data_IF_468578915897
#
_entry.id   IF_468578915897
#
_cell.length_a   1.000
_cell.length_b   1.000
_cell.length_c   1.000
_cell.angle_alpha   90.00
_cell.angle_beta   90.00
_cell.angle_gamma   90.00
#
_symmetry.space_group_name_H-M   'P 1'
#
loop_
_entity.id
_entity.type
_entity.pdbx_description
1 polymer ?
#
# COMPACT_ATOMS: atom_id res chain seq x y z
N UNK A 1 8.83 -1.07 -9.44
CA UNK A 1 8.24 -0.35 -10.43
C UNK A 1 7.24 -1.50 -11.04
N UNK A 2 6.05 -1.28 -10.61
CA UNK A 2 5.00 -2.44 -10.54
C UNK A 2 3.65 -1.50 -11.23
N UNK A 3 3.66 -0.35 -10.93
CA UNK A 3 2.55 0.52 -11.58
C UNK A 3 3.14 1.35 -12.57
N UNK A 4 3.80 0.85 -13.84
CA UNK A 4 3.95 1.40 -14.80
C UNK A 4 2.97 1.92 -15.84
N UNK A 5 2.93 2.71 -16.75
CA UNK A 5 2.32 3.29 -17.97
C UNK A 5 2.69 1.63 -19.24
N UNK A 6 1.94 1.39 -19.26
CA UNK A 6 2.33 0.12 -20.57
C UNK A 6 1.38 0.59 -21.45
N UNK A 7 1.41 0.11 -22.40
CA UNK A 7 0.75 0.13 -24.06
C UNK A 7 0.30 -0.97 -24.71
N UNK A 8 -0.65 -1.47 -24.95
CA UNK A 8 -1.23 -2.57 -26.24
C UNK A 8 -0.67 -3.92 -25.57
N UNK A 9 -0.46 -4.31 -24.63
CA UNK A 9 -0.01 -5.53 -23.72
C UNK A 9 -0.58 -6.00 -23.13
N UNK A 10 -1.23 -7.19 -23.52
CA UNK A 10 -2.12 -7.79 -22.90
C UNK A 10 -1.73 -8.40 -21.31
N UNK A 11 -0.13 -8.93 -21.16
CA UNK A 11 0.08 -8.74 -19.85
C UNK A 11 0.16 -7.61 -19.23
N UNK A 12 0.50 -6.41 -19.09
CA UNK A 12 -0.10 -5.13 -18.32
C UNK A 12 -1.22 -5.17 -17.63
N UNK A 13 -2.42 -5.29 -18.60
CA UNK A 13 -3.78 -5.07 -18.21
C UNK A 13 -4.01 -6.22 -17.22
N UNK A 14 -3.36 -7.87 -17.86
CA UNK A 14 -3.82 -8.73 -16.66
C UNK A 14 -3.40 -8.89 -15.34
N UNK A 15 -1.66 -7.56 -15.18
CA UNK A 15 -0.50 -8.25 -14.30
C UNK A 15 -1.52 -6.74 -13.10
N UNK A 16 -1.88 -5.72 -14.14
CA UNK A 16 -2.58 -4.49 -13.30
C UNK A 16 -4.01 -5.04 -12.86
N UNK A 17 -4.61 -5.77 -12.89
CA UNK A 17 -5.96 -6.44 -12.40
C UNK A 17 -6.02 -7.01 -11.14
N UNK A 18 -4.32 -8.09 -11.38
CA UNK A 18 -4.25 -9.03 -10.27
C UNK A 18 -3.60 -7.88 -8.94
N UNK A 19 -2.65 -7.26 -9.17
CA UNK A 19 -1.89 -6.05 -8.21
C UNK A 19 -3.34 -5.81 -7.47
N UNK A 20 -3.93 -4.92 -8.77
CA UNK A 20 -4.94 -4.44 -7.85
C UNK A 20 -6.26 -4.92 -6.63
N UNK A 21 -6.68 -6.18 -6.94
CA UNK A 21 -7.38 -6.65 -6.72
C UNK A 21 -6.20 -7.31 -5.37
N UNK A 22 -5.11 -7.51 -5.57
CA UNK A 22 -4.05 -7.60 -4.26
C UNK A 22 -4.19 -6.46 -3.13
N UNK A 23 -4.15 -5.38 -3.69
CA UNK A 23 -3.91 -4.35 -2.65
C UNK A 23 -5.21 -3.58 -2.32
N UNK A 24 -6.15 -4.06 -3.02
CA UNK A 24 -7.44 -3.56 -2.56
C UNK A 24 -8.45 -4.91 -1.60
N UNK A 25 -7.56 -5.80 -1.43
CA UNK A 25 -7.84 -7.06 -0.03
C UNK A 25 -7.59 -6.70 0.98
N UNK A 26 -8.47 -7.02 1.98
CA UNK A 26 -8.15 -6.51 3.47
C UNK A 26 -7.10 -7.68 3.67
N UNK A 27 -6.29 -7.17 4.92
CA UNK A 27 -6.68 -5.78 5.29
C UNK A 27 -5.64 -4.85 4.65
N UNK A 28 -4.67 -5.07 3.23
CA UNK A 28 -4.15 -3.78 2.79
C UNK A 28 -4.96 -3.12 2.79
N UNK A 29 -6.42 -3.21 2.12
CA UNK A 29 -7.15 -1.73 1.94
C UNK A 29 -7.43 -0.96 2.70
N UNK A 30 -7.31 -1.34 4.14
CA UNK A 30 -7.63 -0.77 5.36
C UNK A 30 -6.02 0.01 5.45
N UNK A 31 -4.98 -0.38 5.37
CA UNK A 31 -4.00 0.12 5.59
C UNK A 31 -4.00 1.22 4.73
N UNK A 32 -4.12 1.02 3.56
CA UNK A 32 -3.84 1.99 2.53
C UNK A 32 -5.04 3.63 3.26
N UNK A 33 -6.03 3.10 3.68
CA UNK A 33 -7.34 4.08 4.10
C UNK A 33 -6.79 5.03 5.09
N UNK A 34 -5.94 4.07 6.11
CA UNK A 34 -5.28 4.62 6.93
C UNK A 34 -4.66 5.48 6.83
N UNK A 35 -3.53 5.54 6.00
CA UNK A 35 -2.58 6.33 5.35
C UNK A 35 -3.12 7.52 4.26
N UNK A 36 -4.26 7.30 4.00
CA UNK A 36 -3.99 8.52 3.17
C UNK A 36 -3.45 9.35 2.54
N UNK A 37 -3.29 10.84 3.04
CA UNK A 37 -2.72 11.51 2.54
C UNK A 37 -1.42 11.99 3.73
N UNK A 38 -1.28 11.17 4.79
CA UNK A 38 -0.67 11.23 6.12
C UNK A 38 0.93 10.19 6.11
N UNK A 39 1.63 10.60 6.64
CA UNK A 39 2.32 10.06 7.64
C UNK A 39 2.28 8.89 8.43
N UNK A 40 2.07 7.66 8.86
CA UNK A 40 1.64 7.49 10.11
C UNK A 40 3.25 6.07 10.20
N UNK A 41 3.44 6.27 11.20
CA UNK A 41 4.07 5.05 12.17
C UNK A 41 3.38 3.61 11.84
N UNK A 42 4.67 2.19 11.89
CA UNK A 42 3.71 0.65 11.89
C UNK A 42 2.65 0.85 13.05
N UNK A 43 3.14 1.26 14.10
CA UNK A 43 2.40 1.57 15.70
C UNK A 43 1.32 2.08 15.84
N UNK A 44 0.93 3.17 14.12
CA UNK A 44 -0.14 3.99 14.71
C UNK A 44 -0.61 3.22 13.45
N UNK A 45 -0.44 2.41 12.67
CA UNK A 45 -1.36 1.91 11.83
C UNK A 45 -2.03 0.52 12.30
N UNK A 46 -0.88 -0.23 13.05
CA UNK A 46 -1.58 -1.28 13.87
C UNK A 46 -2.60 -0.77 14.83
N UNK A 47 -2.57 0.25 15.60
CA UNK A 47 -3.71 0.54 16.21
C UNK A 47 -5.01 0.93 15.79
N UNK A 48 -4.65 1.93 14.61
CA UNK A 48 -5.33 1.73 13.69
C UNK A 48 -6.34 0.53 13.61
N UNK A 49 -5.96 0.04 12.87
CA UNK A 49 -6.69 -1.58 12.50
C UNK A 49 -7.26 -2.44 14.06
N UNK A 50 -7.01 -1.79 14.83
CA UNK A 50 -7.18 -2.78 15.93
C UNK A 50 -8.64 -2.02 16.12
N UNK A 51 -8.88 -0.57 16.38
CA UNK A 51 -9.98 0.24 16.40
C UNK A 51 -11.11 0.05 15.34
N UNK A 52 -10.50 -0.26 14.43
CA UNK A 52 -11.85 -1.27 13.17
C UNK A 52 -11.81 -2.82 13.40
N UNK A 53 -11.26 -3.09 14.81
CA UNK A 53 -11.89 -4.61 14.62
C UNK A 53 -11.04 -5.68 13.58
N UNK A 54 -10.10 -4.91 13.16
CA UNK A 54 -8.55 -5.56 12.21
C UNK A 54 -7.51 -6.01 13.24
N UNK A 55 -7.94 -6.72 14.32
CA UNK A 55 -6.60 -7.29 15.32
C UNK A 55 -5.93 -8.15 14.62
N UNK A 56 -4.67 -7.65 13.92
CA UNK A 56 -3.79 -8.91 13.35
C UNK A 56 -2.24 -8.47 13.71
N UNK A 57 -1.62 -9.96 14.03
CA UNK A 57 -0.21 -9.86 15.10
C UNK A 57 0.84 -9.07 14.32
N UNK A 58 1.48 -8.74 14.61
CA UNK A 58 2.65 -7.82 14.21
C UNK A 58 3.20 -8.11 13.38
N UNK A 59 3.84 -9.36 13.64
CA UNK A 59 4.26 -9.94 12.29
C UNK A 59 3.27 -9.75 10.73
N UNK A 60 2.32 -10.10 10.75
CA UNK A 60 0.85 -10.09 9.73
C UNK A 60 1.07 -8.77 9.16
N UNK A 61 1.19 -7.78 10.14
CA UNK A 61 1.08 -6.27 9.50
C UNK A 61 2.44 -6.15 8.97
N UNK A 62 3.76 -6.41 9.31
CA UNK A 62 4.89 -6.49 8.93
C UNK A 62 4.96 -6.81 7.54
N UNK A 63 3.92 -8.11 7.09
CA UNK A 63 4.28 -8.39 5.47
C UNK A 63 3.30 -7.82 4.78
N UNK A 64 1.96 -7.21 5.67
CA UNK A 64 1.55 -6.40 4.26
C UNK A 64 2.28 -4.92 4.10
N UNK A 65 2.99 -4.54 4.64
CA UNK A 65 3.44 -3.48 5.06
C UNK A 65 4.87 -3.69 3.35
N UNK A 66 5.24 -4.85 3.93
CA UNK A 66 6.33 -5.38 3.07
C UNK A 66 6.11 -5.13 1.78
N UNK A 67 4.85 -6.13 1.80
CA UNK A 67 3.70 -6.09 0.20
C UNK A 67 3.57 -5.25 -0.21
N UNK A 68 3.33 -4.38 0.05
CA UNK A 68 2.48 -3.00 -0.52
C UNK A 68 3.20 -2.28 -0.90
N UNK A 69 4.73 -2.19 -0.68
CA UNK A 69 5.87 -1.34 -0.80
C UNK A 69 6.69 -2.06 -1.78
N UNK A 70 6.54 -3.76 -1.66
CA UNK A 70 7.26 -4.18 -3.16
C UNK A 70 5.97 -3.45 -4.39
N UNK A 71 5.09 -3.46 -4.09
CA UNK A 71 4.00 -3.53 -5.06
C UNK A 71 3.97 -1.53 -5.69
N UNK A 72 4.87 -1.04 -4.77
CA UNK A 72 5.26 0.37 -5.50
C UNK A 72 4.12 1.08 -4.94
N UNK A 73 2.90 0.55 -3.96
CA UNK A 73 1.77 1.54 -3.32
C UNK A 73 1.84 2.37 -2.16
N UNK A 74 3.03 1.71 -1.09
CA UNK A 74 3.76 2.35 -0.29
C UNK A 74 5.01 2.66 -0.17
N UNK A 75 5.42 4.10 0.66
CA UNK A 75 6.94 3.79 0.99
C UNK A 75 7.22 4.50 2.08
N UNK A 76 8.81 4.04 2.60
CA UNK A 76 8.93 4.74 4.15
C UNK A 76 9.18 5.96 3.93
N UNK A 77 8.55 6.54 5.00
CA UNK A 77 8.44 8.39 4.92
C UNK A 77 9.91 8.13 5.48
N UNK A 78 10.32 7.38 6.89
CA UNK A 78 11.37 8.02 7.67
C UNK A 78 10.94 7.17 8.50
N UNK A 79 12.26 8.19 9.59
CA UNK A 79 11.58 7.08 11.12
C UNK A 79 11.53 8.31 12.11
N UNK A 80 10.43 7.36 12.71
CA UNK A 80 10.21 8.60 14.57
C UNK A 80 10.89 7.69 15.34
N UNK A 81 10.52 8.30 17.03
CA UNK A 81 10.90 8.03 17.91
C UNK A 81 10.23 6.94 18.36
N UNK A 82 10.09 5.90 18.42
CA UNK A 82 9.14 4.99 19.24
C UNK A 82 9.02 5.09 21.00
N UNK A 83 8.30 3.98 21.18
CA UNK A 83 7.88 3.95 22.69
C UNK A 83 9.48 3.04 23.16
N UNK A 84 10.18 3.56 24.13
CA UNK A 84 11.16 2.99 24.81
C UNK A 84 12.01 3.44 24.00
N UNK A 85 12.46 4.34 23.12
CA UNK A 85 13.31 5.60 21.95
C UNK A 85 13.71 4.35 20.98
N UNK A 86 13.53 3.10 21.03
CA UNK A 86 13.73 2.32 19.41
C UNK A 86 12.70 3.58 18.14
N UNK A 87 13.76 3.73 17.17
CA UNK A 87 13.11 4.14 15.72
C UNK A 87 12.15 3.20 15.54
N UNK A 88 11.41 3.51 14.81
CA UNK A 88 10.05 3.28 13.78
C UNK A 88 9.40 3.78 12.89
N UNK A 89 9.64 2.91 12.06
CA UNK A 89 9.25 2.90 10.69
C UNK A 89 8.07 4.18 10.78
N UNK A 90 8.11 5.00 9.40
CA UNK A 90 6.72 5.59 9.17
C UNK A 90 6.58 5.21 7.56
N UNK A 91 5.35 5.42 6.80
CA UNK A 91 4.83 5.30 5.73
C UNK A 91 4.17 5.84 5.93
N UNK A 92 3.85 6.09 4.06
CA UNK A 92 3.04 7.01 3.29
C UNK A 92 2.72 6.25 1.86
N UNK A 93 1.83 6.82 1.42
CA UNK A 93 1.22 5.99 0.22
C UNK A 93 2.12 6.85 -1.20
N UNK A 94 2.52 6.38 -2.12
CA UNK A 94 3.09 6.50 -3.27
C UNK A 94 2.22 6.44 -4.08
N UNK A 95 1.30 6.09 -4.02
CA UNK A 95 0.15 5.91 -5.42
C UNK A 95 -1.14 5.64 -4.12
N UNK A 96 -1.83 6.77 -5.42
CA UNK A 96 -2.97 7.39 -4.68
C UNK A 96 -4.61 6.94 -5.54
N UNK A 97 -3.84 6.82 -6.99
CA UNK A 97 -4.62 6.60 -8.05
C UNK A 97 -4.35 5.85 -8.82
N UNK A 98 -5.06 4.81 -9.61
CA UNK A 98 -4.86 3.56 -10.62
C UNK A 98 -5.96 3.43 -11.40
N UNK A 99 -5.49 3.41 -12.62
CA UNK A 99 -6.80 2.98 -13.62
C UNK A 99 -6.07 2.59 -15.05
N UNK A 100 -7.24 2.16 -15.68
CA UNK A 100 -6.63 1.50 -17.43
C UNK A 100 -7.69 2.66 -18.26
N UNK A 101 -7.30 2.69 -19.11
CA UNK A 101 -7.71 3.09 -20.36
C UNK A 101 -8.70 2.48 -21.18
N UNK A 102 -9.67 2.02 -21.45
CA UNK A 102 -10.39 0.97 -21.65
C UNK A 102 -9.90 0.84 -23.63
N UNK A 103 -10.02 1.89 -23.92
CA UNK A 103 -9.66 2.79 -25.30
C UNK A 103 -8.65 1.70 -25.73
N UNK A 104 -7.32 2.35 -25.23
CA UNK A 104 -5.55 2.01 -25.69
C UNK A 104 -5.52 1.15 -24.55
N UNK A 105 -5.89 0.28 -23.60
CA UNK A 105 -5.33 -0.29 -23.05
C UNK A 105 -4.28 0.12 -22.00
N UNK A 106 -3.61 1.54 -22.04
CA UNK A 106 -3.32 2.00 -21.07
C UNK A 106 -3.31 1.84 -19.58
N UNK A 107 -2.25 1.51 -18.80
CA UNK A 107 -2.58 0.77 -17.71
C UNK A 107 -1.63 2.99 -16.72
N UNK A 108 -2.61 3.32 -15.91
CA UNK A 108 -1.66 4.59 -15.13
C UNK A 108 -1.89 4.52 -13.76
N UNK A 109 -1.29 5.59 -13.10
CA UNK A 109 -1.31 5.70 -12.08
C UNK A 109 -0.47 7.01 -11.34
N UNK A 110 -1.03 7.16 -10.33
CA UNK A 110 -1.22 8.69 -9.44
C UNK A 110 -0.97 8.54 -8.66
#
# INVERSE_FOLDING_TARGET
MYWHIHRHRRGPIRDFLIRARFALSEPRRSIINILGDDVKSTNEIYEELRKRGLSIPRSVLYYHLSSLRELGIIEMAGYREGNGGAPEKTWRLKVKRIGINLVTGEVFVE
#
